data_IF_353373292310
#
_entry.id   IF_353373292310
#
_cell.length_a   1.000
_cell.length_b   1.000
_cell.length_c   1.000
_cell.angle_alpha   90.00
_cell.angle_beta   90.00
_cell.angle_gamma   90.00
#
_symmetry.space_group_name_H-M   'P 1'
#
loop_
_entity.id
_entity.type
_entity.pdbx_description
1 polymer ?
#
# COMPACT_ATOMS: atom_id res chain seq x y z
N UNK A 1 -11.52 12.80 32.54
CA UNK A 1 -11.09 11.74 33.15
C UNK A 1 -12.75 10.80 33.09
N UNK A 2 -12.90 10.26 31.84
CA UNK A 2 -13.58 9.34 31.48
C UNK A 2 -13.16 7.83 32.51
N UNK A 3 -13.45 7.63 33.73
CA UNK A 3 -13.07 5.98 34.14
C UNK A 3 -14.01 5.65 34.41
N UNK A 4 -14.20 4.22 33.37
CA UNK A 4 -14.63 3.11 33.66
C UNK A 4 -14.97 2.68 35.14
N UNK A 5 -15.73 2.92 36.12
CA UNK A 5 -16.15 2.66 37.31
C UNK A 5 -17.56 1.15 36.65
N UNK A 6 -17.33 0.05 36.98
CA UNK A 6 -18.36 -0.94 37.41
C UNK A 6 -18.24 -1.51 38.71
N UNK A 7 -19.82 -0.95 39.68
CA UNK A 7 -19.69 -1.19 40.43
C UNK A 7 -19.30 -2.82 41.07
N UNK A 8 -18.44 -3.45 41.66
CA UNK A 8 -18.33 -5.02 42.34
C UNK A 8 -18.49 -4.48 43.78
N UNK A 9 -19.13 -4.54 44.58
CA UNK A 9 -18.89 -4.64 45.85
C UNK A 9 -18.13 -5.82 46.70
N UNK A 10 -16.84 -5.40 46.78
CA UNK A 10 -16.12 -6.45 47.85
C UNK A 10 -15.22 -5.37 48.94
N UNK A 11 -15.22 -5.50 49.83
CA UNK A 11 -14.42 -5.00 50.77
C UNK A 11 -12.78 -5.51 50.99
N UNK A 12 -12.31 -3.78 51.25
CA UNK A 12 -10.62 -4.28 51.75
C UNK A 12 -9.61 -3.70 50.78
N UNK A 13 -8.59 -3.00 50.57
CA UNK A 13 -7.39 -2.74 49.74
C UNK A 13 -7.20 -1.72 48.80
N UNK A 14 -6.23 -1.19 48.57
CA UNK A 14 -5.70 0.09 48.71
C UNK A 14 -5.69 0.80 47.36
N UNK A 15 -6.08 1.96 47.37
CA UNK A 15 -6.02 3.23 45.98
C UNK A 15 -4.34 3.38 45.19
N UNK A 16 -4.79 2.48 43.89
CA UNK A 16 -3.81 3.05 43.08
C UNK A 16 -4.49 3.23 41.40
N UNK A 17 -4.09 4.24 40.94
CA UNK A 17 -5.10 5.04 39.90
C UNK A 17 -4.23 4.23 38.48
N UNK A 18 -5.00 3.45 38.05
CA UNK A 18 -4.20 2.94 36.51
C UNK A 18 -4.89 3.35 35.53
N UNK A 19 -4.08 4.16 34.55
CA UNK A 19 -4.59 4.54 33.19
C UNK A 19 -5.09 3.57 32.40
N UNK A 20 -6.47 3.13 32.21
CA UNK A 20 -6.99 2.18 31.50
C UNK A 20 -6.55 2.37 30.10
N UNK A 21 -5.96 1.93 28.96
CA UNK A 21 -5.77 2.43 27.61
C UNK A 21 -6.60 1.16 27.38
N UNK A 22 -7.93 1.39 26.20
CA UNK A 22 -8.18 0.24 25.34
C UNK A 22 -7.75 0.34 23.84
N UNK A 23 -7.57 -1.10 23.76
CA UNK A 23 -7.14 -1.45 22.27
C UNK A 23 -8.34 -1.70 21.35
N UNK A 24 -8.57 -0.33 20.37
CA UNK A 24 -9.58 -0.93 19.63
C UNK A 24 -9.17 -2.24 18.32
N UNK A 25 -9.65 -2.95 18.47
CA UNK A 25 -9.65 -4.58 17.57
C UNK A 25 -10.51 -3.80 15.89
N UNK A 26 -10.62 -3.80 14.34
CA UNK A 26 -11.34 -3.85 13.83
C UNK A 26 -11.95 -5.42 13.52
N UNK A 27 -13.48 -5.37 13.86
CA UNK A 27 -13.74 -6.87 13.77
C UNK A 27 -14.00 -7.42 12.32
N UNK A 28 -12.96 -8.10 11.72
CA UNK A 28 -13.46 -8.89 10.36
C UNK A 28 -13.88 -10.06 10.51
N UNK A 29 -15.22 -9.90 10.46
CA UNK A 29 -16.25 -11.04 10.01
C UNK A 29 -15.67 -12.29 10.43
N UNK A 30 -16.07 -12.74 12.08
CA UNK A 30 -16.22 -13.78 12.18
C UNK A 30 -17.70 -14.00 12.97
N UNK A 31 -18.66 -14.98 12.33
CA UNK A 31 -19.55 -15.34 12.82
C UNK A 31 -19.60 -15.74 14.20
N UNK A 32 -20.06 -15.35 15.80
CA UNK A 32 -20.31 -15.95 16.92
C UNK A 32 -21.04 -16.81 16.41
N UNK A 33 -20.92 -18.16 16.76
CA UNK A 33 -21.63 -19.27 17.28
C UNK A 33 -22.34 -18.73 18.44
N UNK A 34 -23.37 -19.25 18.46
CA UNK A 34 -24.24 -19.40 20.15
C UNK A 34 -23.61 -20.51 20.78
N UNK A 35 -22.98 -20.59 21.72
CA UNK A 35 -22.82 -21.35 22.82
C UNK A 35 -23.15 -21.03 24.10
N UNK A 36 -24.18 -21.51 25.12
CA UNK A 36 -24.69 -21.42 26.63
C UNK A 36 -23.21 -21.74 27.30
N UNK A 37 -23.11 -20.86 28.30
CA UNK A 37 -21.89 -21.12 29.46
C UNK A 37 -20.71 -20.87 29.40
N UNK A 38 -19.65 -19.76 29.98
CA UNK A 38 -18.54 -19.70 30.63
C UNK A 38 -18.67 -18.79 31.31
N UNK A 39 -17.66 -19.42 32.83
CA UNK A 39 -17.57 -17.67 33.40
C UNK A 39 -16.38 -16.94 32.93
N UNK A 40 -17.05 -15.19 33.20
CA UNK A 40 -16.06 -14.35 33.07
C UNK A 40 -14.58 -14.55 33.65
N UNK A 41 -13.73 -15.17 32.90
CA UNK A 41 -12.21 -15.61 33.34
C UNK A 41 -11.80 -13.94 33.36
N UNK A 42 -11.32 -13.72 34.35
CA UNK A 42 -10.64 -12.45 34.58
C UNK A 42 -8.99 -12.05 33.72
N UNK A 43 -9.24 -12.54 32.68
CA UNK A 43 -8.35 -12.28 31.82
C UNK A 43 -8.35 -11.47 30.34
N UNK A 44 -9.19 -10.60 30.31
CA UNK A 44 -8.86 -10.12 28.95
C UNK A 44 -9.17 -8.78 29.46
N UNK A 45 -7.91 -7.77 30.07
CA UNK A 45 -7.71 -6.73 29.94
C UNK A 45 -6.10 -6.75 29.68
N UNK A 46 -5.84 -6.86 28.32
CA UNK A 46 -4.39 -6.87 27.83
C UNK A 46 -3.61 -5.22 28.09
N UNK A 47 -2.71 -5.03 28.99
CA UNK A 47 -2.41 -3.69 29.07
C UNK A 47 -1.45 -3.75 27.58
N UNK A 48 -1.73 -2.60 26.74
CA UNK A 48 -1.26 -2.46 25.76
C UNK A 48 0.02 -2.31 25.25
N UNK A 49 0.65 -3.60 25.68
CA UNK A 49 2.02 -3.57 25.22
C UNK A 49 3.14 -2.70 24.33
N UNK A 50 3.01 -1.42 24.73
CA UNK A 50 4.32 -0.90 23.99
C UNK A 50 4.65 -0.96 22.30
N UNK A 51 3.68 -1.36 21.85
CA UNK A 51 4.15 -1.22 19.97
C UNK A 51 2.58 -1.88 19.46
N UNK A 52 2.09 -0.63 19.45
CA UNK A 52 0.47 -0.46 18.59
C UNK A 52 -0.13 1.11 18.40
N UNK A 53 0.33 1.33 16.82
CA UNK A 53 -0.74 1.97 16.01
C UNK A 53 -1.83 1.47 16.03
N UNK A 54 -2.41 0.66 17.30
CA UNK A 54 -3.68 0.51 17.22
C UNK A 54 -4.52 0.93 18.57
N UNK A 55 -3.53 1.30 19.20
CA UNK A 55 -3.85 2.18 20.72
C UNK A 55 -4.50 3.54 20.53
N UNK A 56 -5.98 3.56 20.54
CA UNK A 56 -6.73 4.98 20.98
C UNK A 56 -6.38 5.71 22.23
N UNK A 57 -6.16 6.91 22.32
CA UNK A 57 -6.58 7.65 23.62
C UNK A 57 -7.40 8.77 22.99
N UNK A 58 -8.64 9.00 23.62
CA UNK A 58 -9.66 9.86 23.12
C UNK A 58 -10.08 10.72 24.79
N UNK A 59 -10.10 11.64 25.08
CA UNK A 59 -10.52 12.56 26.21
C UNK A 59 -11.48 13.65 25.68
N UNK A 60 -13.01 13.05 26.52
CA UNK A 60 -14.09 13.72 26.86
C UNK A 60 -13.73 14.80 27.86
N UNK A 61 -13.53 16.44 27.60
CA UNK A 61 -13.18 16.94 28.97
C UNK A 61 -14.70 18.18 28.92
N UNK A 62 -14.91 17.99 30.60
CA UNK A 62 -16.21 19.08 30.41
C UNK A 62 -16.00 20.36 29.79
N UNK A 63 -15.12 20.73 29.67
CA UNK A 63 -14.76 22.58 29.23
C UNK A 63 -14.88 22.10 27.64
N UNK A 64 -15.42 21.59 26.79
CA UNK A 64 -15.19 21.00 25.53
C UNK A 64 -16.92 20.48 25.56
N UNK A 65 -17.82 20.31 26.49
CA UNK A 65 -19.11 20.18 26.47
C UNK A 65 -19.97 21.27 27.28
N UNK A 66 -20.94 21.68 25.99
CA UNK A 66 -21.95 22.11 26.02
C UNK A 66 -23.18 21.73 26.19
N UNK A 67 -24.10 21.79 27.07
CA UNK A 67 -25.62 21.82 26.98
C UNK A 67 -26.24 22.88 25.93
N UNK A 68 -27.96 22.55 26.09
CA UNK A 68 -28.34 23.23 24.50
C UNK A 68 -27.75 23.31 23.70
N UNK A 69 -26.70 22.76 22.83
CA UNK A 69 -26.08 22.83 21.82
C UNK A 69 -26.06 21.74 21.13
N UNK A 70 -26.00 21.98 19.56
CA UNK A 70 -25.29 20.82 18.57
C UNK A 70 -24.89 21.18 17.42
N UNK A 71 -23.65 20.05 17.01
CA UNK A 71 -22.85 20.15 16.18
C UNK A 71 -23.65 19.75 14.57
N UNK A 72 -24.08 20.36 13.69
CA UNK A 72 -24.41 19.84 12.63
C UNK A 72 -23.60 19.91 11.39
N UNK A 73 -23.82 19.80 10.34
CA UNK A 73 -23.45 19.02 8.68
C UNK A 73 -21.61 18.43 9.06
N UNK A 74 -21.52 17.42 10.49
CA UNK A 74 -20.52 16.94 10.57
C UNK A 74 -20.91 15.02 10.74
N UNK A 75 -22.10 14.95 10.81
CA UNK A 75 -22.85 13.66 11.12
C UNK A 75 -22.04 12.86 10.56
N UNK A 76 -21.49 11.26 10.93
CA UNK A 76 -20.82 9.98 10.78
C UNK A 76 -22.11 9.15 10.67
N UNK A 77 -22.65 8.78 11.74
CA UNK A 77 -24.02 8.21 12.05
C UNK A 77 -24.63 8.55 13.41
N UNK A 78 -25.82 7.94 12.95
CA UNK A 78 -27.29 8.24 14.57
C UNK A 78 -26.69 6.34 15.09
N UNK A 79 -27.15 6.58 16.12
CA UNK A 79 -27.34 5.18 17.38
C UNK A 79 -27.91 5.43 18.68
N UNK A 80 -29.05 5.06 18.64
CA UNK A 80 -30.07 4.56 19.86
C UNK A 80 -29.65 3.54 20.84
N UNK A 81 -29.00 4.22 21.85
CA UNK A 81 -28.70 3.65 23.41
C UNK A 81 -29.65 3.43 24.19
N UNK A 82 -29.80 2.26 25.07
CA UNK A 82 -30.57 2.39 26.38
C UNK A 82 -29.48 2.36 27.16
N UNK A 83 -28.38 2.33 27.31
CA UNK A 83 -27.28 2.86 28.25
C UNK A 83 -26.71 4.80 28.21
N UNK A 84 -27.07 5.72 29.08
CA UNK A 84 -26.73 6.36 29.36
C UNK A 84 -25.57 6.82 29.59
N UNK A 85 -25.03 8.02 29.03
CA UNK A 85 -23.90 8.27 28.72
C UNK A 85 -22.93 7.92 28.18
N UNK A 86 -23.72 6.84 27.34
CA UNK A 86 -22.91 5.66 26.43
C UNK A 86 -22.37 6.30 25.01
N UNK A 87 -22.30 7.88 24.77
CA UNK A 87 -22.34 8.43 23.16
C UNK A 87 -21.04 8.50 23.69
N UNK A 88 -20.08 8.40 24.42
CA UNK A 88 -18.96 8.90 23.89
C UNK A 88 -17.75 7.55 23.97
N UNK A 89 -18.85 6.61 24.41
CA UNK A 89 -17.68 5.15 24.19
C UNK A 89 -18.12 4.67 22.67
N UNK A 90 -19.73 5.09 22.02
CA UNK A 90 -19.56 4.88 20.97
C UNK A 90 -18.65 6.10 19.93
N UNK A 91 -18.34 7.08 20.45
CA UNK A 91 -17.83 7.93 19.53
C UNK A 91 -15.68 6.96 19.46
N UNK A 92 -15.50 6.60 20.85
CA UNK A 92 -14.27 6.26 20.97
C UNK A 92 -14.50 5.21 20.24
N UNK A 93 -15.54 3.93 19.70
CA UNK A 93 -15.59 2.95 18.61
C UNK A 93 -15.27 3.43 17.61
N UNK A 94 -15.82 4.36 17.29
CA UNK A 94 -15.63 4.77 15.38
C UNK A 94 -14.37 5.90 15.57
N UNK A 95 -13.51 5.42 14.58
CA UNK A 95 -12.18 5.92 14.45
C UNK A 95 -12.12 6.98 13.78
N UNK A 96 -13.31 7.47 13.32
CA UNK A 96 -13.64 8.89 12.35
C UNK A 96 -14.20 9.53 13.17
N UNK A 97 -14.57 9.15 14.69
CA UNK A 97 -16.06 10.14 15.24
C UNK A 97 -14.90 10.98 16.26
N UNK A 98 -14.81 12.41 16.89
CA UNK A 98 -14.43 13.49 17.41
C UNK A 98 -15.25 14.15 18.26
N UNK A 99 -16.36 14.08 18.33
CA UNK A 99 -17.53 14.32 19.03
C UNK A 99 -18.82 13.78 18.85
N UNK A 100 -19.62 13.81 19.70
CA UNK A 100 -21.16 13.55 19.54
C UNK A 100 -22.11 14.69 20.15
N UNK A 101 -23.09 14.76 19.38
CA UNK A 101 -24.38 15.18 20.63
C UNK A 101 -25.09 13.89 21.12
N UNK A 102 -26.01 14.74 21.88
CA UNK A 102 -26.70 13.81 22.42
C UNK A 102 -27.97 14.11 22.85
N UNK A 103 -28.90 13.20 23.07
CA UNK A 103 -30.17 13.50 23.16
C UNK A 103 -31.08 12.29 24.06
N UNK A 104 -31.90 13.11 25.16
CA UNK A 104 -32.98 11.98 25.59
C UNK A 104 -34.05 11.68 25.34
N UNK A 105 -34.88 10.44 24.18
CA UNK A 105 -35.79 10.89 23.15
C UNK A 105 -36.82 10.06 24.06
N UNK A 106 -37.07 9.14 25.13
CA UNK A 106 -37.43 8.46 25.95
C UNK A 106 -37.05 8.36 27.32
N UNK A 107 -37.54 9.03 28.65
CA UNK A 107 -36.98 8.56 29.87
C UNK A 107 -37.78 6.95 30.27
N UNK A 108 -38.56 6.62 29.81
CA UNK A 108 -38.72 5.44 30.26
C UNK A 108 -39.36 4.28 29.14
N UNK A 109 -38.53 3.32 28.63
CA UNK A 109 -37.25 3.18 29.06
C UNK A 109 -36.36 4.70 28.68
N UNK A 110 -35.03 4.85 29.10
CA UNK A 110 -34.16 5.53 29.11
C UNK A 110 -34.00 5.02 27.75
N UNK A 111 -34.06 6.46 26.33
CA UNK A 111 -33.40 5.77 25.48
C UNK A 111 -32.37 7.43 24.97
N UNK A 112 -31.71 6.90 24.58
CA UNK A 112 -30.36 8.05 24.11
C UNK A 112 -30.43 8.00 23.06
N UNK A 113 -30.49 8.89 22.12
CA UNK A 113 -29.83 9.33 20.48
C UNK A 113 -28.34 9.73 20.20
N UNK A 114 -27.34 9.48 20.15
CA UNK A 114 -26.06 9.58 19.80
C UNK A 114 -25.89 9.69 18.50
N UNK A 115 -25.53 11.23 18.09
CA UNK A 115 -25.68 11.70 16.72
C UNK A 115 -23.79 11.63 16.72
N UNK A 116 -22.97 11.08 16.19
CA UNK A 116 -21.56 10.55 16.32
C UNK A 116 -20.94 11.45 15.30
N UNK A 117 -20.41 12.51 15.26
CA UNK A 117 -19.23 13.76 13.85
C UNK A 117 -17.66 13.21 13.69
N UNK A 118 -17.52 13.38 12.88
CA UNK A 118 -15.75 13.84 12.50
C UNK A 118 -15.00 14.79 13.10
N UNK A 119 -16.03 16.01 13.09
CA UNK A 119 -15.58 17.34 13.18
C UNK A 119 -15.59 17.65 15.05
N UNK A 120 -14.97 18.80 15.16
CA UNK A 120 -15.51 19.25 16.21
C UNK A 120 -16.05 20.93 16.61
N UNK A 121 -16.26 21.50 17.78
CA UNK A 121 -16.57 23.31 17.60
C UNK A 121 -15.36 24.22 17.35
N UNK A 122 -14.16 23.38 17.92
CA UNK A 122 -12.88 24.37 17.44
C UNK A 122 -12.46 24.28 16.18
N UNK A 123 -12.43 23.41 15.32
CA UNK A 123 -12.63 23.33 13.44
C UNK A 123 -13.73 24.06 13.14
N UNK A 124 -14.67 23.72 13.46
CA UNK A 124 -16.08 24.44 12.82
C UNK A 124 -17.19 25.19 13.60
N UNK A 125 -16.73 25.98 14.59
CA UNK A 125 -17.49 27.05 15.56
C UNK A 125 -18.30 27.40 14.99
N UNK A 126 -18.85 27.93 13.79
CA UNK A 126 -20.01 28.24 13.59
C UNK A 126 -21.02 27.09 13.02
N UNK A 127 -20.69 25.96 12.82
CA UNK A 127 -21.18 25.02 12.89
C UNK A 127 -22.42 24.25 14.82
N UNK A 128 -21.68 25.22 15.31
CA UNK A 128 -22.41 24.26 17.34
C UNK A 128 -23.56 25.72 17.00
N UNK A 129 -24.72 25.04 16.70
CA UNK A 129 -25.88 25.82 16.85
C UNK A 129 -26.10 25.39 18.04
N UNK A 130 -26.94 26.56 18.88
CA UNK A 130 -28.32 26.58 19.89
C UNK A 130 -29.54 25.72 19.80
N UNK A 131 -29.41 24.38 20.41
CA UNK A 131 -30.92 23.38 20.59
C UNK A 131 -31.04 22.77 21.86
N UNK A 132 -32.15 22.99 22.56
CA UNK A 132 -32.83 23.43 23.83
C UNK A 132 -32.42 21.95 24.76
N UNK A 133 -32.41 20.94 23.92
CA UNK A 133 -32.62 19.44 24.33
C UNK A 133 -31.38 18.64 23.86
N UNK A 134 -30.40 19.40 23.35
CA UNK A 134 -29.06 18.19 23.16
C UNK A 134 -28.05 18.84 23.86
N UNK A 135 -27.27 17.95 24.27
CA UNK A 135 -26.34 17.85 25.05
C UNK A 135 -25.10 18.35 23.74
N UNK A 136 -24.01 18.82 23.39
CA UNK A 136 -22.51 18.40 22.90
C UNK A 136 -21.24 17.56 23.25
N UNK A 137 -20.47 16.91 23.48
CA UNK A 137 -19.68 16.25 24.14
C UNK A 137 -18.49 16.63 22.55
N UNK A 138 -17.10 17.82 23.26
CA UNK A 138 -15.92 17.48 22.05
C UNK A 138 -15.28 17.18 22.58
N UNK A 139 -13.97 16.76 21.83
CA UNK A 139 -12.37 16.30 22.07
C UNK A 139 -11.47 17.11 21.63
N UNK A 140 -9.96 17.35 21.41
CA UNK A 140 -9.10 17.73 21.18
C UNK A 140 -8.52 17.00 19.53
N UNK A 141 -9.30 17.64 18.73
CA UNK A 141 -8.90 16.91 17.43
C UNK A 141 -7.43 17.13 17.18
N UNK A 142 -6.37 16.36 17.09
CA UNK A 142 -5.24 16.61 16.66
C UNK A 142 -5.04 16.65 14.89
N UNK A 143 -5.92 16.01 14.42
CA UNK A 143 -5.93 15.97 12.67
C UNK A 143 -6.46 17.62 11.87
N UNK A 144 -6.81 19.00 12.84
CA UNK A 144 -7.13 20.02 12.70
C UNK A 144 -6.00 20.40 11.43
N UNK A 145 -4.84 19.98 11.61
CA UNK A 145 -4.04 20.72 10.51
C UNK A 145 -3.90 19.73 9.41
N UNK A 146 -4.56 18.86 8.87
CA UNK A 146 -4.45 18.10 8.02
C UNK A 146 -3.14 17.53 7.86
N UNK A 147 -2.58 16.68 8.48
CA UNK A 147 -1.34 16.24 8.19
C UNK A 147 -1.41 15.14 7.66
N UNK A 148 -2.25 14.25 6.90
CA UNK A 148 -2.57 13.18 6.23
C UNK A 148 -2.50 14.37 4.40
N UNK A 149 -1.66 13.47 3.93
CA UNK A 149 -1.08 13.62 2.14
C UNK A 149 -1.92 13.19 1.74
N UNK A 150 -2.45 13.11 0.19
CA UNK A 150 -2.76 12.34 -1.06
C UNK A 150 -3.79 12.07 -0.46
N UNK A 151 -5.21 12.81 0.25
CA UNK A 151 -6.34 12.46 0.41
C UNK A 151 -6.23 11.67 1.52
N UNK A 152 -5.63 11.02 2.48
CA UNK A 152 -5.38 10.31 3.59
C UNK A 152 -6.52 10.83 4.65
N UNK A 153 -6.90 9.44 4.98
CA UNK A 153 -8.13 10.00 6.07
C UNK A 153 -7.21 10.35 7.43
N UNK A 154 -7.30 11.60 8.10
CA UNK A 154 -6.53 11.47 9.51
C UNK A 154 -7.78 10.86 10.57
N UNK A 155 -7.03 10.06 11.43
CA UNK A 155 -7.94 9.51 12.73
C UNK A 155 -7.32 10.05 13.95
N UNK A 156 -7.65 11.26 15.20
CA UNK A 156 -7.11 11.73 16.43
C UNK A 156 -7.55 10.23 17.43
N UNK A 157 -6.33 10.56 18.28
CA UNK A 157 -5.82 9.91 19.26
C UNK A 157 -5.14 8.41 18.63
N UNK A 158 -4.40 8.39 18.28
CA UNK A 158 -3.72 7.13 17.62
C UNK A 158 -2.35 7.20 17.93
N UNK A 159 -1.51 6.35 18.22
CA UNK A 159 -0.04 6.25 18.42
C UNK A 159 0.82 7.10 19.07
N UNK A 160 2.36 7.60 19.35
CA UNK A 160 2.41 8.61 19.96
C UNK A 160 2.44 10.52 19.63
N UNK A 161 2.00 10.22 18.10
CA UNK A 161 1.69 11.32 17.65
C UNK A 161 0.06 11.96 17.68
N UNK A 162 -0.38 11.01 18.64
CA UNK A 162 -1.53 11.52 18.87
C UNK A 162 -3.10 11.63 17.24
N UNK A 163 -2.51 10.94 16.28
CA UNK A 163 -2.95 10.65 15.09
C UNK A 163 -2.55 9.56 14.63
N UNK A 164 -3.07 9.02 13.71
CA UNK A 164 -2.84 8.44 12.27
C UNK A 164 -3.57 8.73 11.21
N UNK A 165 -2.91 8.58 10.15
CA UNK A 165 -3.51 8.30 8.70
C UNK A 165 -3.57 7.13 7.90
N UNK A 166 -5.10 6.88 7.68
CA UNK A 166 -5.22 5.74 6.77
C UNK A 166 -5.10 6.45 5.36
N UNK A 167 -3.69 5.91 4.64
CA UNK A 167 -3.99 6.37 3.44
C UNK A 167 -4.65 5.59 2.34
N UNK A 168 -5.23 5.80 1.54
CA UNK A 168 -5.82 5.63 0.12
C UNK A 168 -5.12 4.25 -0.59
N UNK A 169 -5.67 3.80 -1.35
CA UNK A 169 -4.85 2.66 -2.49
C UNK A 169 -3.50 3.67 -3.28
N UNK A 170 -2.31 2.72 -2.88
CA UNK A 170 -1.90 2.86 -3.53
C UNK A 170 -0.51 4.54 -2.82
N UNK A 171 -0.88 4.39 -1.53
CA UNK A 171 -0.19 5.91 -0.72
C UNK A 171 -0.15 4.78 0.75
N UNK A 172 1.22 5.03 0.82
CA UNK A 172 2.15 4.58 2.43
C UNK A 172 2.71 5.80 2.95
N UNK A 173 3.46 5.39 4.38
CA UNK A 173 4.43 6.41 5.14
C UNK A 173 2.85 6.89 6.15
N UNK A 174 3.91 7.48 7.70
CA UNK A 174 3.29 7.83 8.24
C UNK A 174 2.29 9.15 8.21
N UNK A 175 2.08 9.53 7.13
CA UNK A 175 1.13 10.79 6.59
C UNK A 175 0.82 10.92 5.44
N UNK A 176 1.02 9.13 4.87
CA UNK A 176 0.01 8.89 3.28
C UNK A 176 1.39 10.09 2.03
N UNK A 177 2.81 9.74 2.73
CA UNK A 177 3.72 10.77 2.00
C UNK A 177 3.95 9.85 1.18
N UNK A 178 4.35 8.94 0.48
CA UNK A 178 5.17 7.59 0.49
C UNK A 178 4.18 6.91 -0.77
N UNK A 179 4.45 7.30 -2.31
CA UNK A 179 3.45 6.31 -3.53
C UNK A 179 4.09 4.84 -3.45
N UNK A 180 3.12 3.85 -2.62
CA UNK A 180 3.04 2.36 -2.95
C UNK A 180 2.42 2.18 -4.31
N UNK A 181 3.77 2.69 -5.51
CA UNK A 181 3.76 1.96 -6.67
C UNK A 181 3.87 0.11 -6.83
N UNK A 182 2.88 -0.19 -6.43
CA UNK A 182 2.87 -2.04 -6.32
C UNK A 182 2.08 -2.12 -7.85
N UNK A 183 2.93 -2.60 -9.05
CA UNK A 183 2.37 -3.21 -10.11
C UNK A 183 3.32 -2.79 -11.49
N UNK A 184 2.95 -2.78 -12.34
CA UNK A 184 3.93 -2.39 -13.94
C UNK A 184 4.15 -0.98 -13.79
N UNK A 185 5.23 -0.48 -13.95
CA UNK A 185 5.13 0.94 -14.04
C UNK A 185 5.93 1.27 -15.41
N UNK A 186 6.09 1.65 -16.49
CA UNK A 186 6.39 1.90 -17.99
C UNK A 186 7.83 2.59 -17.66
N UNK A 187 8.81 2.24 -18.11
CA UNK A 187 10.43 2.97 -18.10
C UNK A 187 10.13 3.99 -19.10
N UNK A 188 11.14 4.71 -18.96
CA UNK A 188 11.37 6.32 -19.81
C UNK A 188 13.14 6.01 -20.57
N UNK A 189 13.20 6.33 -21.91
CA UNK A 189 11.79 6.35 -22.77
C UNK A 189 10.41 4.83 -23.37
N UNK A 190 9.73 5.86 -23.66
CA UNK A 190 8.63 4.78 -23.52
C UNK A 190 8.64 4.26 -24.69
N UNK A 191 9.61 4.29 -25.77
CA UNK A 191 10.15 3.28 -26.44
C UNK A 191 11.50 3.18 -26.58
N UNK A 192 12.04 1.75 -26.46
CA UNK A 192 13.59 1.54 -26.31
C UNK A 192 13.91 0.58 -27.43
N UNK A 193 15.09 1.18 -28.61
CA UNK A 193 15.32 0.21 -29.46
C UNK A 193 16.71 -0.72 -28.85
N UNK A 194 16.69 -2.19 -29.70
CA UNK A 194 17.74 -2.74 -29.31
C UNK A 194 18.47 -3.52 -30.33
N UNK A 195 19.73 -3.77 -30.85
CA UNK A 195 20.19 -4.12 -31.99
C UNK A 195 20.81 -5.69 -32.07
N UNK A 196 21.14 -5.93 -33.06
CA UNK A 196 22.54 -7.22 -32.66
C UNK A 196 23.52 -6.91 -33.20
N UNK A 197 24.32 -5.63 -33.20
CA UNK A 197 25.46 -5.01 -33.76
C UNK A 197 25.77 -3.97 -33.20
N UNK A 198 27.25 -4.17 -33.51
CA UNK A 198 28.17 -2.59 -33.14
C UNK A 198 27.64 -1.75 -31.30
N UNK A 199 28.04 -2.61 -31.03
CA UNK A 199 27.33 -1.98 -29.73
C UNK A 199 25.59 -1.26 -29.61
N UNK A 200 24.94 -2.18 -30.05
CA UNK A 200 23.78 -1.28 -30.80
C UNK A 200 22.41 -1.35 -29.23
N UNK A 201 23.03 -1.47 -28.32
CA UNK A 201 21.86 -1.88 -26.92
C UNK A 201 20.97 -0.40 -26.94
N UNK A 202 19.88 -0.67 -26.52
CA UNK A 202 18.94 0.44 -25.72
C UNK A 202 18.83 0.44 -24.45
N UNK A 203 18.91 1.84 -23.91
CA UNK A 203 18.91 2.33 -22.65
C UNK A 203 17.33 2.60 -22.21
N UNK A 204 17.33 2.72 -20.86
CA UNK A 204 16.39 2.42 -20.53
C UNK A 204 16.34 3.27 -19.26
N UNK A 205 15.51 3.93 -18.22
CA UNK A 205 15.71 4.11 -16.85
C UNK A 205 13.99 4.04 -15.98
N UNK A 206 14.63 3.60 -14.73
CA UNK A 206 13.33 3.53 -13.51
C UNK A 206 12.83 5.26 -13.54
N UNK A 207 11.31 4.86 -13.54
CA UNK A 207 10.76 6.30 -13.26
C UNK A 207 10.62 6.49 -11.86
N UNK A 208 10.89 5.40 -10.38
CA UNK A 208 10.89 5.84 -9.21
C UNK A 208 11.94 4.94 -8.72
N UNK A 209 12.30 5.24 -7.89
CA UNK A 209 12.90 3.88 -6.41
C UNK A 209 11.77 3.40 -6.06
N UNK A 210 12.62 2.18 -5.69
CA UNK A 210 11.92 0.93 -5.02
C UNK A 210 12.55 -0.31 -5.67
N UNK A 211 11.19 -1.29 -5.41
CA UNK A 211 11.76 -3.17 -5.64
C UNK A 211 11.30 -3.69 -6.90
N UNK A 212 12.45 -4.10 -7.88
CA UNK A 212 11.52 -4.44 -9.15
C UNK A 212 11.59 -5.76 -8.79
N UNK A 213 10.52 -6.93 -8.91
CA UNK A 213 10.32 -8.82 -8.72
C UNK A 213 11.39 -8.55 -10.17
N UNK A 214 10.46 -8.44 -11.78
CA UNK A 214 11.09 -8.67 -12.91
C UNK A 214 10.39 -7.74 -13.75
N UNK A 215 11.60 -7.81 -15.23
CA UNK A 215 10.75 -6.66 -16.10
C UNK A 215 10.00 -7.62 -17.22
N UNK A 216 9.42 -6.77 -18.03
CA UNK A 216 8.85 -6.94 -19.21
C UNK A 216 8.85 -6.25 -20.68
N UNK A 217 9.05 -6.88 -21.62
CA UNK A 217 9.16 -6.21 -22.94
C UNK A 217 7.91 -6.47 -23.68
N UNK A 218 7.06 -5.13 -24.40
CA UNK A 218 6.13 -5.56 -25.57
C UNK A 218 6.55 -4.99 -26.58
N UNK A 219 6.80 -5.72 -27.33
CA UNK A 219 7.21 -5.91 -28.78
C UNK A 219 6.22 -4.64 -29.48
N UNK A 220 6.83 -3.95 -30.49
CA UNK A 220 6.21 -2.58 -31.17
C UNK A 220 6.67 -2.99 -32.50
N UNK A 221 7.42 -2.94 -32.90
CA UNK A 221 7.93 -3.19 -34.53
C UNK A 221 9.50 -3.47 -34.62
N UNK A 222 10.31 -3.66 -35.37
CA UNK A 222 11.45 -3.96 -36.61
C UNK A 222 11.63 -5.25 -35.80
N UNK A 223 13.04 -5.92 -35.72
CA UNK A 223 13.38 -6.99 -35.97
C UNK A 223 15.71 -7.03 -35.68
N UNK A 224 15.53 -8.24 -35.04
CA UNK A 224 16.94 -8.39 -35.00
C UNK A 224 17.35 -9.69 -36.02
N UNK A 225 18.51 -10.09 -36.19
CA UNK A 225 19.37 -10.78 -36.66
C UNK A 225 20.70 -11.25 -36.31
N UNK A 226 21.09 -12.67 -36.33
CA UNK A 226 22.40 -13.27 -35.82
C UNK A 226 22.75 -14.00 -37.27
N UNK A 227 22.15 -13.45 -38.48
CA UNK A 227 22.80 -13.97 -39.75
C UNK A 227 22.14 -12.97 -40.60
N UNK A 228 22.86 -11.82 -40.98
CA UNK A 228 21.95 -10.83 -41.61
C UNK A 228 21.76 -11.97 -43.48
N UNK A 229 22.39 -12.34 -44.03
CA UNK A 229 22.34 -12.81 -45.05
C UNK A 229 20.76 -13.66 -45.29
N UNK A 230 20.52 -14.25 -43.88
CA UNK A 230 19.56 -14.73 -44.17
C UNK A 230 18.26 -13.88 -43.85
N UNK A 231 17.42 -14.05 -44.32
CA UNK A 231 15.66 -13.46 -43.54
C UNK A 231 15.35 -14.54 -42.38
N UNK A 232 15.67 -16.02 -42.45
CA UNK A 232 14.99 -16.79 -41.82
C UNK A 232 15.74 -16.91 -39.93
N UNK A 233 16.65 -15.73 -39.91
CA UNK A 233 16.91 -15.59 -38.76
C UNK A 233 16.36 -14.22 -38.20
N UNK A 234 15.67 -13.71 -38.94
CA UNK A 234 15.32 -12.64 -38.13
C UNK A 234 13.74 -13.03 -36.89
N UNK A 235 14.37 -12.41 -35.73
CA UNK A 235 13.00 -12.61 -34.96
C UNK A 235 13.05 -11.37 -33.94
N UNK A 236 11.84 -11.52 -33.00
CA UNK A 236 11.84 -10.16 -31.98
C UNK A 236 13.06 -10.23 -31.15
N UNK A 237 13.13 -11.23 -30.24
CA UNK A 237 14.11 -11.90 -29.20
C UNK A 237 15.53 -12.41 -29.47
N UNK A 238 15.46 -13.28 -30.53
CA UNK A 238 16.48 -14.10 -30.30
C UNK A 238 16.83 -14.66 -31.71
N UNK A 239 17.64 -15.90 -32.02
CA UNK A 239 17.92 -16.39 -32.97
C UNK A 239 17.55 -17.49 -33.27
N UNK A 240 16.91 -18.25 -34.77
CA UNK A 240 16.67 -19.46 -34.48
C UNK A 240 17.75 -20.41 -35.43
N UNK A 241 18.92 -20.53 -35.13
CA UNK A 241 19.66 -21.85 -35.44
C UNK A 241 19.20 -23.15 -35.27
N UNK A 242 19.33 -23.34 -37.02
CA UNK A 242 18.49 -24.62 -37.34
C UNK A 242 18.84 -26.08 -36.44
N UNK A 243 18.47 -26.99 -36.34
CA UNK A 243 17.44 -27.41 -35.50
C UNK A 243 18.24 -28.30 -34.43
N UNK A 244 19.37 -27.50 -33.72
CA UNK A 244 19.71 -28.19 -32.37
C UNK A 244 18.94 -27.31 -31.05
N UNK A 245 18.17 -26.29 -31.23
CA UNK A 245 17.42 -26.01 -29.81
C UNK A 245 16.81 -25.03 -30.47
N UNK A 246 15.45 -25.33 -30.50
CA UNK A 246 14.40 -24.62 -30.80
C UNK A 246 13.86 -23.26 -29.80
N UNK A 247 13.37 -22.23 -29.89
CA UNK A 247 13.36 -20.83 -29.05
C UNK A 247 14.66 -20.45 -28.47
N UNK A 248 15.62 -20.26 -29.03
CA UNK A 248 17.17 -19.71 -28.55
C UNK A 248 16.69 -17.91 -28.89
N UNK A 249 16.43 -18.06 -27.12
CA UNK A 249 16.32 -15.96 -26.95
C UNK A 249 17.46 -15.91 -26.71
N UNK A 250 17.77 -14.49 -27.13
CA UNK A 250 19.00 -13.85 -26.92
C UNK A 250 19.05 -12.12 -25.93
N UNK A 251 17.98 -11.88 -26.08
CA UNK A 251 17.61 -10.23 -25.79
C UNK A 251 17.63 -10.67 -24.04
N UNK A 252 18.32 -9.31 -23.44
CA UNK A 252 19.49 -9.22 -22.32
C UNK A 252 19.28 -7.92 -21.24
N UNK A 253 18.73 -7.49 -20.48
CA UNK A 253 18.96 -6.98 -19.48
C UNK A 253 20.12 -6.52 -18.60
N UNK A 254 20.35 -5.71 -18.73
CA UNK A 254 22.25 -5.38 -17.96
C UNK A 254 21.78 -3.83 -16.94
N UNK A 255 22.70 -4.04 -16.36
CA UNK A 255 23.50 -2.52 -15.68
C UNK A 255 24.11 -2.15 -16.42
N UNK A 256 24.16 -0.66 -16.30
CA UNK A 256 24.95 0.97 -16.81
C UNK A 256 26.54 0.05 -16.88
N UNK A 257 27.00 -0.79 -15.41
CA UNK A 257 28.24 -1.24 -16.22
C UNK A 257 28.18 -2.36 -16.84
N UNK A 258 27.32 -2.90 -17.73
CA UNK A 258 27.22 -3.98 -18.22
C UNK A 258 27.36 -5.45 -18.09
N UNK A 259 26.52 -5.33 -16.19
CA UNK A 259 26.44 -6.48 -15.55
C UNK A 259 25.29 -7.17 -15.78
N UNK A 260 24.96 -8.38 -16.40
CA UNK A 260 23.84 -9.01 -16.90
C UNK A 260 23.05 -9.70 -16.04
N UNK A 261 21.49 -8.89 -15.69
CA UNK A 261 20.53 -8.86 -14.76
C UNK A 261 19.92 -10.06 -14.58
N UNK A 262 19.31 -9.92 -16.52
CA UNK A 262 17.93 -10.90 -16.73
C UNK A 262 18.60 -11.00 -18.42
N UNK A 263 17.40 -12.90 -18.40
CA UNK A 263 17.23 -13.62 -17.80
C UNK A 263 17.86 -14.21 -16.37
N UNK A 264 17.29 -14.61 -15.56
CA UNK A 264 18.44 -14.99 -14.38
C UNK A 264 19.18 -16.52 -15.21
N UNK A 265 20.06 -17.03 -13.80
CA UNK A 265 20.56 -18.28 -14.43
C UNK A 265 20.28 -19.00 -14.80
N UNK A 266 18.85 -19.25 -14.20
CA UNK A 266 18.17 -20.77 -14.10
C UNK A 266 18.05 -21.45 -15.51
N UNK A 267 17.90 -19.98 -16.20
CA UNK A 267 17.14 -20.62 -17.91
C UNK A 267 18.07 -20.43 -19.02
N UNK A 268 19.54 -19.92 -18.56
CA UNK A 268 20.59 -19.81 -18.96
C UNK A 268 21.38 -21.22 -19.99
N UNK A 269 21.90 -20.80 -21.32
CA UNK A 269 22.81 -21.49 -21.55
C UNK A 269 23.37 -21.04 -22.53
N UNK A 270 25.04 -20.96 -21.57
CA UNK A 270 26.17 -20.75 -21.98
C UNK A 270 26.73 -21.73 -23.26
N UNK A 271 27.06 -20.81 -23.98
CA UNK A 271 27.63 -21.38 -25.53
C UNK A 271 28.31 -20.63 -26.35
N UNK A 272 29.77 -21.03 -26.31
CA UNK A 272 30.83 -20.12 -27.42
C UNK A 272 30.85 -18.93 -27.23
N UNK A 273 31.18 -18.28 -25.63
CA UNK A 273 31.11 -17.14 -25.27
C UNK A 273 29.57 -15.91 -25.08
N UNK A 274 28.65 -16.69 -25.59
CA UNK A 274 27.47 -15.83 -25.61
C UNK A 274 26.25 -16.56 -24.83
N UNK A 275 25.57 -15.72 -23.63
CA UNK A 275 24.08 -16.28 -23.54
C UNK A 275 23.16 -16.55 -24.17
N UNK A 276 22.65 -17.51 -24.02
CA UNK A 276 21.41 -17.40 -25.10
C UNK A 276 20.32 -18.36 -23.86
N UNK A 277 19.08 -18.36 -24.12
CA UNK A 277 17.94 -19.01 -22.92
C UNK A 277 16.72 -19.37 -23.68
N UNK A 278 16.00 -20.49 -22.95
CA UNK A 278 15.18 -20.90 -23.27
C UNK A 278 13.52 -20.26 -22.07
N UNK A 279 12.94 -19.76 -22.45
CA UNK A 279 11.60 -20.06 -21.04
C UNK A 279 10.31 -20.65 -21.93
N UNK A 280 10.05 -21.53 -20.57
CA UNK A 280 8.86 -22.08 -21.07
C UNK A 280 7.60 -21.60 -21.42
N UNK A 281 7.20 -20.13 -21.03
CA UNK A 281 6.03 -19.32 -21.77
C UNK A 281 6.47 -18.89 -23.00
N UNK A 282 7.72 -18.71 -23.58
CA UNK A 282 7.86 -17.37 -24.44
C UNK A 282 8.84 -18.12 -25.43
N UNK A 283 8.49 -17.38 -26.75
CA UNK A 283 9.50 -18.03 -27.80
C UNK A 283 10.07 -16.64 -28.30
N UNK A 284 10.84 -16.71 -29.05
CA UNK A 284 11.35 -15.34 -30.16
C UNK A 284 10.37 -14.60 -31.07
N UNK A 285 9.37 -15.11 -31.31
CA UNK A 285 8.33 -14.18 -31.60
C UNK A 285 7.00 -14.11 -30.64
N UNK A 286 7.12 -14.32 -29.52
CA UNK A 286 6.12 -13.87 -28.42
C UNK A 286 5.51 -12.68 -28.40
N UNK A 287 4.86 -11.73 -28.52
CA UNK A 287 4.32 -10.42 -28.65
C UNK A 287 5.05 -9.50 -27.45
N UNK A 288 5.29 -9.94 -26.19
CA UNK A 288 5.67 -9.97 -25.31
C UNK A 288 6.38 -11.17 -24.62
N UNK A 289 8.18 -10.41 -23.96
CA UNK A 289 8.80 -11.38 -23.03
C UNK A 289 8.59 -10.68 -21.83
N UNK A 290 8.09 -11.57 -21.26
CA UNK A 290 8.14 -11.38 -19.66
C UNK A 290 9.49 -12.52 -18.97
N UNK A 291 10.36 -11.75 -18.20
CA UNK A 291 11.67 -12.72 -18.14
C UNK A 291 11.16 -12.74 -16.70
N UNK A 292 11.51 -13.79 -16.25
CA UNK A 292 11.53 -14.63 -14.86
C UNK A 292 11.99 -13.73 -13.74
N UNK A 293 11.88 -13.90 -12.39
CA UNK A 293 11.87 -13.48 -11.38
C UNK A 293 13.16 -13.02 -10.70
N UNK A 294 13.49 -11.88 -9.95
CA UNK A 294 14.77 -11.94 -9.81
C UNK A 294 15.16 -12.66 -8.18
N UNK A 295 15.78 -13.71 -7.93
CA UNK A 295 15.81 -14.37 -6.76
C UNK A 295 15.46 -13.94 -5.52
N UNK A 296 16.12 -12.15 -5.48
CA UNK A 296 15.73 -11.69 -4.73
C UNK A 296 15.44 -9.96 -4.93
N UNK A 297 14.83 -9.11 -5.01
CA UNK A 297 14.20 -8.24 -5.46
C UNK A 297 14.83 -7.29 -6.22
N UNK A 298 15.19 -6.47 -7.00
CA UNK A 298 16.28 -5.52 -7.71
C UNK A 298 16.17 -4.39 -6.91
N UNK A 299 16.84 -3.57 -6.21
CA UNK A 299 16.41 -2.28 -5.58
C UNK A 299 17.22 -1.51 -6.42
N UNK A 300 16.21 -0.18 -6.92
CA UNK A 300 16.59 0.97 -7.82
C UNK A 300 16.10 1.89 -7.72
N UNK A 301 16.92 2.82 -8.05
CA UNK A 301 16.61 4.49 -7.62
C UNK A 301 16.27 5.21 -8.57
N UNK A 302 15.21 6.03 -8.08
CA UNK A 302 14.95 6.88 -9.76
C UNK A 302 15.64 7.74 -10.63
N UNK A 303 15.23 7.25 -11.79
CA UNK A 303 16.37 7.31 -13.21
C UNK A 303 17.73 6.73 -12.86
N UNK A 304 17.68 5.40 -12.37
CA UNK A 304 18.62 4.72 -12.65
C UNK A 304 18.66 4.25 -14.17
N UNK A 305 19.71 4.11 -14.67
CA UNK A 305 19.96 3.52 -16.34
C UNK A 305 20.11 1.89 -16.04
N UNK A 306 19.59 1.11 -16.66
CA UNK A 306 19.85 0.47 -17.35
C UNK A 306 19.35 -0.01 -19.07
N UNK A 307 19.60 -1.43 -19.42
CA UNK A 307 20.46 -1.84 -20.86
C UNK A 307 19.33 -3.20 -21.18
N UNK A 308 18.77 -3.03 -22.21
CA UNK A 308 18.32 -3.76 -23.04
C UNK A 308 19.42 -4.19 -24.94
N UNK A 309 20.17 -5.59 -24.25
CA UNK A 309 21.24 -6.17 -25.52
C UNK A 309 20.75 -7.04 -26.41
N UNK A 310 21.40 -7.43 -27.49
CA UNK A 310 21.10 -8.97 -28.17
C UNK A 310 22.73 -9.33 -27.31
N UNK A 311 22.53 -10.87 -27.22
CA UNK A 311 23.18 -11.26 -26.46
C UNK A 311 25.15 -11.22 -27.06
N UNK A 312 25.02 -11.25 -28.48
CA UNK A 312 26.10 -12.04 -29.45
C UNK A 312 26.93 -10.26 -29.83
N UNK A 313 25.87 -9.31 -29.38
CA UNK A 313 26.29 -7.77 -29.36
C UNK A 313 27.42 -7.63 -27.93
N UNK A 314 26.04 -7.97 -27.07
CA UNK A 314 27.13 -7.86 -25.49
C UNK A 314 28.60 -8.92 -25.58
N UNK A 315 28.48 -9.63 -25.79
CA UNK A 315 29.53 -10.45 -25.65
C UNK A 315 30.77 -10.44 -26.54
N UNK A 316 30.27 -9.38 -28.17
CA UNK A 316 30.86 -9.12 -28.96
C UNK A 316 31.77 -10.18 -29.67
N UNK A 317 30.74 -11.44 -29.82
CA UNK A 317 30.61 -12.67 -30.61
C UNK A 317 30.16 -13.17 -32.11
N UNK A 318 30.36 -13.39 -32.86
CA UNK A 318 29.60 -13.72 -34.21
C UNK A 318 28.97 -11.95 -34.62
N UNK A 319 29.73 -10.95 -33.98
CA UNK A 319 29.20 -9.77 -34.69
C UNK A 319 29.39 -9.42 -36.10
N UNK A 320 30.09 -9.94 -36.58
CA UNK A 320 30.68 -9.49 -38.46
C UNK A 320 29.39 -9.82 -38.43
N UNK A 321 28.64 -10.97 -38.98
CA UNK A 321 27.39 -11.65 -39.60
C UNK A 321 26.01 -11.05 -39.22
N UNK A 322 26.36 -10.04 -37.86
CA UNK A 322 24.56 -9.84 -37.46
C UNK A 322 24.24 -8.88 -38.47
N UNK A 323 23.01 -8.53 -38.02
CA UNK A 323 21.72 -7.51 -38.92
C UNK A 323 21.92 -6.17 -38.05
N UNK A 324 21.83 -4.99 -38.99
CA UNK A 324 22.07 -4.04 -38.33
C UNK A 324 20.33 -3.31 -37.91
N UNK A 325 19.54 -4.03 -38.26
CA UNK A 325 18.38 -3.64 -37.93
C UNK A 325 18.02 -3.80 -36.26
N UNK A 326 16.75 -3.32 -36.12
CA UNK A 326 16.78 -3.44 -34.80
C UNK A 326 15.01 -3.38 -34.35
N UNK A 327 15.10 -4.16 -32.82
CA UNK A 327 13.91 -4.64 -32.03
C UNK A 327 13.42 -3.47 -31.32
N UNK A 328 12.28 -2.56 -31.65
CA UNK A 328 11.63 -1.39 -30.31
C UNK A 328 10.37 -2.13 -29.73
N UNK A 329 10.78 -1.92 -28.65
CA UNK A 329 10.04 -2.45 -27.82
C UNK A 329 9.41 -1.36 -26.47
N UNK A 330 8.59 -1.41 -25.87
CA UNK A 330 8.04 -0.75 -24.49
C UNK A 330 8.64 -1.57 -23.22
N UNK A 331 8.90 -0.96 -22.42
CA UNK A 331 9.74 -1.46 -21.25
C UNK A 331 8.90 -1.19 -19.71
N UNK A 332 8.08 -2.47 -19.19
CA UNK A 332 7.85 -2.36 -18.09
C UNK A 332 8.47 -2.78 -16.95
N UNK A 333 8.25 -2.46 -15.42
CA UNK A 333 9.22 -3.38 -14.50
C UNK A 333 7.73 -3.78 -13.75
N UNK A 334 7.75 -4.85 -12.94
CA UNK A 334 7.08 -4.90 -11.66
C UNK A 334 8.05 -4.38 -10.28
N UNK A 335 7.28 -3.44 -9.61
CA UNK A 335 7.74 -3.22 -8.19
C UNK A 335 6.51 -3.54 -7.21
N UNK A 336 7.24 -3.95 -6.02
CA UNK A 336 6.96 -4.99 -5.14
C UNK A 336 7.14 -3.99 -3.83
#
# INVERSE_FOLDING_TARGET
MAVLKIPYESSLAPKQTVDDVICIHPMAGKKISSDKSHRVDKEFVHKCSNKCDLCRKLEFTSSLAFHGKRLINHLIRTVESLVQDFCSTLCFMEPNCVSYNEVVISSSPSVTKCELNNSTHNEHPQDLKPWANYSYGGTMNTCGQTPCQHDGTCQTGFTDKGYRCVCPKGYEGSNCEITSAMGWIQMTPSTVCFGAKDDSYGIFTTAISGNITTFKLTYQHGHVSCHAPDTSYQSKWGCLWPPLIPNQMATLITDNDRNLLLPTNDYRSNSRGCTFYSLPWATTESPELLFDNFSFPLMVESNQELQIWFSEDLFRWGDSDNGLERTCVAVYGLYV
#
